data_IF_017318340390
#
_entry.id   IF_017318340390
#
_cell.length_a   1.000
_cell.length_b   1.000
_cell.length_c   1.000
_cell.angle_alpha   90.00
_cell.angle_beta   90.00
_cell.angle_gamma   90.00
#
_symmetry.space_group_name_H-M   'P 1'
#
loop_
_entity.id
_entity.type
_entity.pdbx_description
1 polymer ?
#
# COMPACT_ATOMS: atom_id res chain seq x y z
N UNK A 1 40.63 18.88 35.85
CA UNK A 1 39.63 20.03 35.63
C UNK A 1 38.35 19.68 34.94
N UNK A 2 37.58 19.81 35.63
CA UNK A 2 36.31 19.25 35.12
C UNK A 2 36.00 19.80 33.76
N UNK A 3 35.66 19.04 32.45
CA UNK A 3 35.01 19.19 31.51
C UNK A 3 34.12 19.23 31.85
N UNK A 4 33.12 20.72 31.38
CA UNK A 4 31.67 20.94 31.50
C UNK A 4 31.24 20.15 30.48
N UNK A 5 29.70 20.03 31.01
CA UNK A 5 29.25 19.08 30.14
C UNK A 5 28.94 19.78 28.27
N UNK A 6 29.44 19.27 27.54
CA UNK A 6 29.46 20.06 26.27
C UNK A 6 28.25 20.94 26.59
N UNK A 7 28.08 22.26 26.20
CA UNK A 7 26.73 22.55 25.88
C UNK A 7 26.21 22.10 24.57
N UNK A 8 27.04 22.07 23.51
CA UNK A 8 26.94 21.29 21.77
C UNK A 8 26.10 19.66 21.74
N UNK A 9 26.38 19.15 22.91
CA UNK A 9 25.48 17.89 22.72
C UNK A 9 24.22 18.15 22.95
N UNK A 10 23.95 18.49 23.89
CA UNK A 10 22.89 19.18 24.38
C UNK A 10 21.55 20.04 23.25
N UNK A 11 22.12 20.71 22.54
CA UNK A 11 21.96 21.59 21.46
C UNK A 11 21.98 20.57 20.27
N UNK A 12 22.65 19.63 20.18
CA UNK A 12 22.55 18.91 18.62
C UNK A 12 21.62 17.82 19.23
N UNK A 13 21.05 17.05 20.20
CA UNK A 13 19.71 16.48 20.99
C UNK A 13 18.53 16.92 20.90
N UNK A 14 18.83 18.46 21.13
CA UNK A 14 17.16 19.22 20.70
C UNK A 14 17.05 19.52 19.35
N UNK A 15 17.86 19.74 18.26
CA UNK A 15 17.81 19.54 17.29
C UNK A 15 17.42 18.66 16.23
N UNK A 16 17.53 17.61 16.91
CA UNK A 16 17.44 16.29 16.03
C UNK A 16 16.05 15.93 16.80
N UNK A 17 15.54 16.17 18.02
CA UNK A 17 14.02 16.12 18.37
C UNK A 17 13.11 16.87 16.78
N UNK A 18 13.91 17.77 17.13
CA UNK A 18 12.73 19.26 16.21
C UNK A 18 12.73 18.36 15.10
N UNK A 19 13.74 18.32 14.13
CA UNK A 19 13.59 17.69 13.06
C UNK A 19 13.09 16.26 12.96
N UNK A 20 12.70 15.33 13.95
CA UNK A 20 11.92 14.26 13.76
C UNK A 20 10.21 14.39 13.71
N UNK A 21 9.98 15.73 14.72
CA UNK A 21 8.84 16.30 14.80
C UNK A 21 7.60 15.94 13.87
N UNK A 22 8.69 16.77 12.03
CA UNK A 22 7.24 16.58 11.37
C UNK A 22 7.58 15.59 10.92
N UNK A 23 8.83 14.53 10.73
CA UNK A 23 8.06 13.48 9.83
C UNK A 23 6.81 12.54 10.45
N UNK A 24 6.48 12.61 12.18
CA UNK A 24 6.00 12.00 13.02
C UNK A 24 4.59 12.61 12.45
N UNK A 25 4.61 13.81 12.29
CA UNK A 25 3.36 14.42 11.58
C UNK A 25 2.67 14.17 10.52
N UNK A 26 3.71 14.10 9.87
CA UNK A 26 3.47 13.43 8.28
C UNK A 26 2.54 12.13 8.12
N UNK A 27 2.97 10.95 8.71
CA UNK A 27 2.19 10.05 9.03
C UNK A 27 0.84 9.94 9.06
N UNK A 28 0.21 11.06 10.11
CA UNK A 28 -0.51 11.16 10.29
C UNK A 28 -1.84 11.88 9.35
N UNK A 29 -0.94 12.78 8.53
CA UNK A 29 -1.90 13.76 7.74
C UNK A 29 -2.75 13.30 6.88
N UNK A 30 -2.94 12.27 6.77
CA UNK A 30 -4.38 11.51 6.17
C UNK A 30 -4.65 10.62 6.68
N UNK A 31 -6.51 10.31 6.56
CA UNK A 31 -7.49 9.85 7.22
C UNK A 31 -7.25 8.13 6.44
N UNK A 32 -6.89 8.54 5.35
CA UNK A 32 -7.09 6.79 4.10
C UNK A 32 -6.11 7.32 3.05
N UNK A 33 -5.41 5.98 2.63
CA UNK A 33 -5.04 6.02 1.05
C UNK A 33 -6.40 5.02 0.38
N UNK A 34 -5.97 5.55 -0.78
CA UNK A 34 -7.50 4.98 -1.72
C UNK A 34 -6.43 5.02 -3.05
N UNK A 35 -6.14 3.29 -3.87
CA UNK A 35 -5.58 2.80 -4.99
C UNK A 35 -6.41 2.46 -6.28
N UNK A 36 -5.79 2.94 -7.39
CA UNK A 36 -6.69 2.95 -8.82
C UNK A 36 -5.58 2.37 -9.29
N UNK A 37 -5.61 1.44 -10.56
CA UNK A 37 -4.52 1.09 -11.37
C UNK A 37 -4.79 -0.53 -11.83
N UNK A 38 -3.73 -0.58 -12.45
CA UNK A 38 -3.35 -2.38 -12.96
C UNK A 38 -2.63 -2.93 -11.95
N UNK A 39 -2.18 -4.13 -12.94
CA UNK A 39 -0.72 -4.55 -12.32
C UNK A 39 -0.13 -4.92 -11.07
N UNK A 40 0.24 -3.61 -11.81
CA UNK A 40 1.71 -3.04 -11.07
C UNK A 40 1.14 -2.15 -9.53
N UNK A 41 -0.22 -1.91 -8.89
CA UNK A 41 -0.34 -1.35 -8.21
C UNK A 41 -1.54 -2.24 -7.24
N UNK A 42 -1.77 -3.55 -8.04
CA UNK A 42 -2.85 -4.75 -7.21
C UNK A 42 -2.33 -5.41 -5.90
N UNK A 43 -2.73 -5.42 -5.38
CA UNK A 43 -2.01 -6.04 -4.05
C UNK A 43 -2.71 -6.96 -3.38
N UNK A 44 -3.45 -7.68 -4.86
CA UNK A 44 -4.73 -8.98 -4.17
C UNK A 44 -6.12 -8.88 -4.54
N UNK A 45 -6.23 -8.60 -5.83
CA UNK A 45 -7.50 -8.41 -6.07
C UNK A 45 -8.29 -9.77 -6.60
N UNK A 46 -7.31 -11.07 -7.30
CA UNK A 46 -7.67 -12.10 -7.42
C UNK A 46 -7.23 -13.15 -6.37
N UNK A 47 -6.56 -12.77 -5.49
CA UNK A 47 -6.77 -13.20 -4.07
C UNK A 47 -7.40 -14.87 -3.88
N UNK A 48 -8.72 -14.09 -3.44
CA UNK A 48 -9.61 -14.94 -3.20
C UNK A 48 -9.85 -15.90 -4.10
N UNK A 49 -10.39 -15.91 -5.57
CA UNK A 49 -10.25 -16.67 -6.72
C UNK A 49 -9.06 -17.99 -6.88
N UNK A 50 -7.59 -17.56 -6.66
CA UNK A 50 -6.65 -18.15 -6.56
C UNK A 50 -6.76 -19.09 -5.26
N UNK A 51 -7.80 -19.17 -4.11
CA UNK A 51 -7.59 -20.01 -2.98
C UNK A 51 -8.70 -20.75 -3.17
N UNK A 52 -9.44 -20.09 -3.88
CA UNK A 52 -10.69 -21.04 -4.10
C UNK A 52 -10.21 -22.01 -5.52
N UNK A 53 -8.98 -21.70 -6.69
CA UNK A 53 -8.95 -22.52 -7.37
C UNK A 53 -7.81 -23.70 -6.88
N UNK A 54 -6.79 -22.85 -6.09
CA UNK A 54 -5.80 -24.07 -5.51
C UNK A 54 -5.65 -24.18 -4.11
N UNK A 55 -6.70 -23.45 -3.38
CA UNK A 55 -6.16 -24.21 -2.16
C UNK A 55 -5.59 -22.81 -1.32
N UNK A 56 -5.88 -23.16 0.20
CA UNK A 56 -5.62 -21.81 1.40
C UNK A 56 -3.95 -21.42 1.03
N UNK A 57 -3.07 -22.68 0.62
CA UNK A 57 -1.78 -22.29 0.50
C UNK A 57 -1.68 -20.66 -0.51
N UNK A 58 -2.58 -20.71 -1.60
CA UNK A 58 -2.37 -19.46 -2.44
C UNK A 58 -3.01 -17.93 -1.76
N UNK A 59 -3.23 -18.34 -0.70
CA UNK A 59 -3.22 -16.88 0.49
C UNK A 59 -2.36 -15.79 0.44
N UNK A 60 -1.24 -16.15 0.20
CA UNK A 60 0.33 -15.21 0.03
C UNK A 60 0.59 -14.53 -1.70
N UNK A 61 -0.31 -15.78 -2.12
CA UNK A 61 -0.16 -14.75 -3.63
C UNK A 61 -0.83 -13.64 -4.04
N UNK A 62 -1.19 -13.43 -5.44
CA UNK A 62 -1.39 -13.00 -6.39
C UNK A 62 -1.37 -11.01 -5.58
N UNK A 63 -0.18 -10.84 -5.69
CA UNK A 63 0.71 -9.94 -6.03
C UNK A 63 1.58 -10.24 -7.43
N UNK A 64 1.75 -9.13 -8.51
CA UNK A 64 2.51 -9.22 -9.17
C UNK A 64 4.08 -8.84 -9.33
N UNK A 65 4.43 -9.41 -8.13
CA UNK A 65 5.96 -9.05 -7.65
C UNK A 65 6.17 -10.13 -7.44
N UNK A 66 7.63 -11.16 -6.98
CA UNK A 66 8.09 -11.79 -6.65
C UNK A 66 7.63 -12.31 -5.06
N UNK A 67 6.31 -13.00 -5.11
CA UNK A 67 5.51 -13.09 -4.08
C UNK A 67 6.57 -13.85 -2.75
N UNK A 68 6.19 -13.85 -1.96
CA UNK A 68 5.53 -12.82 -1.41
C UNK A 68 5.71 -11.25 -0.97
N UNK A 69 6.15 -11.10 -2.12
CA UNK A 69 7.31 -9.41 -1.98
C UNK A 69 6.07 -8.26 -1.88
N UNK A 70 5.92 -6.89 -1.54
CA UNK A 70 5.01 -6.17 -1.69
C UNK A 70 4.52 -5.47 -3.12
N UNK A 71 3.55 -4.97 -3.06
CA UNK A 71 3.45 -3.74 -4.47
C UNK A 71 3.38 -2.11 -3.67
N UNK A 72 3.95 -1.56 -4.84
CA UNK A 72 4.24 0.21 -4.25
C UNK A 72 3.05 0.23 -3.49
N UNK A 73 2.11 0.50 -3.83
CA UNK A 73 0.63 1.03 -3.16
C UNK A 73 0.88 0.24 -1.43
N UNK A 74 1.18 -0.33 -1.65
CA UNK A 74 1.43 -1.37 0.50
C UNK A 74 2.17 -0.44 0.85
N UNK A 75 3.54 -0.37 0.21
CA UNK A 75 5.04 0.70 0.87
C UNK A 75 4.27 1.99 1.26
N UNK A 76 3.75 2.65 0.18
CA UNK A 76 2.63 3.61 0.76
C UNK A 76 2.05 3.83 1.49
N UNK A 77 1.03 3.12 1.39
CA UNK A 77 -0.39 2.81 2.60
C UNK A 77 0.67 2.53 3.79
N UNK A 78 1.42 1.94 4.04
CA UNK A 78 2.36 2.39 5.03
C UNK A 78 2.79 2.96 5.58
N UNK A 79 3.28 3.61 5.01
CA UNK A 79 3.93 5.19 5.19
C UNK A 79 3.13 6.07 5.69
N UNK A 80 2.23 6.35 5.18
CA UNK A 80 0.74 6.91 5.68
C UNK A 80 -0.13 6.33 7.18
N UNK A 81 0.16 5.54 7.74
CA UNK A 81 -0.12 4.31 8.47
C UNK A 81 -1.68 3.43 8.31
N UNK A 82 -1.45 3.43 6.87
CA UNK A 82 -2.95 2.44 6.49
C UNK A 82 -1.98 0.81 6.16
N UNK A 83 -3.09 0.61 4.94
CA UNK A 83 -2.46 -0.47 4.23
C UNK A 83 -3.51 -0.30 2.96
N UNK A 84 -3.12 -1.36 2.25
CA UNK A 84 -3.67 -0.95 0.39
C UNK A 84 -4.04 -2.35 0.31
N UNK A 85 -5.02 -2.80 1.14
CA UNK A 85 -6.04 -4.23 1.39
C UNK A 85 -6.60 -4.20 -0.24
N UNK A 86 -7.11 -5.21 -0.87
CA UNK A 86 -8.08 -5.22 -2.06
C UNK A 86 -9.68 -4.67 -1.54
N UNK A 87 -10.25 -3.73 -2.56
CA UNK A 87 -11.28 -2.82 -2.50
C UNK A 87 -12.34 -4.69 -2.31
N UNK A 88 -12.15 -5.18 -3.10
CA UNK A 88 -13.13 -6.70 -3.03
C UNK A 88 -12.88 -7.84 -1.60
N UNK A 89 -12.25 -7.31 -0.79
CA UNK A 89 -11.93 -8.05 0.60
C UNK A 89 -12.00 -6.81 1.64
N UNK A 90 -12.29 -5.71 1.39
CA UNK A 90 -13.06 -4.56 2.45
C UNK A 90 -12.01 -3.58 2.79
N UNK A 91 -11.07 -3.29 1.38
CA UNK A 91 -10.08 -2.23 1.58
C UNK A 91 -10.29 -1.56 0.70
N UNK A 92 -9.12 -0.56 0.41
CA UNK A 92 -9.42 0.57 -0.60
C UNK A 92 -8.47 0.92 -1.63
N UNK A 93 -7.73 -0.32 -2.07
CA UNK A 93 -6.94 -0.88 -3.11
C UNK A 93 -8.05 -1.57 -4.26
N UNK A 94 -8.15 -0.08 -5.26
CA UNK A 94 -9.30 -0.58 -6.47
C UNK A 94 -8.57 -1.19 -7.47
N UNK A 95 -7.46 -0.79 -7.75
CA UNK A 95 -6.27 -1.91 -8.55
C UNK A 95 -6.42 -3.14 -9.05
N UNK A 96 -6.80 -3.84 -10.30
CA UNK A 96 -6.57 -5.36 -10.83
C UNK A 96 -5.98 -5.14 -11.42
N UNK A 97 -5.62 -6.50 -11.91
CA UNK A 97 -4.61 -6.49 -12.98
C UNK A 97 -4.95 -6.99 -14.04
N UNK A 98 -4.55 -6.63 -14.85
CA UNK A 98 -4.88 -6.45 -16.72
C UNK A 98 -5.82 -5.46 -16.71
N UNK A 99 -6.34 -4.18 -15.86
CA UNK A 99 -7.31 -3.47 -15.90
C UNK A 99 -7.04 -2.66 -16.93
N UNK A 100 -7.76 -2.12 -18.15
CA UNK A 100 -7.35 -1.19 -19.05
C UNK A 100 -8.32 0.14 -18.66
N UNK A 101 -7.63 1.07 -19.00
CA UNK A 101 -8.38 2.48 -18.25
C UNK A 101 -9.87 2.89 -18.54
N UNK A 102 -10.53 2.47 -19.73
CA UNK A 102 -12.37 2.63 -20.08
C UNK A 102 -12.77 1.32 -20.30
N UNK A 103 -12.04 0.20 -20.59
CA UNK A 103 -12.88 -0.88 -20.62
C UNK A 103 -13.17 -2.08 -19.86
N UNK A 104 -14.19 -2.53 -19.76
CA UNK A 104 -13.91 -4.19 -18.92
C UNK A 104 -13.94 -4.91 -19.60
N UNK A 105 -12.72 -6.46 -18.94
CA UNK A 105 -12.77 -7.27 -19.77
C UNK A 105 -12.69 -8.48 -19.03
N UNK A 106 -12.41 -9.44 -18.90
CA UNK A 106 -12.35 -11.01 -17.77
C UNK A 106 -11.16 -11.66 -18.14
N UNK A 107 -11.00 -12.81 -17.25
CA UNK A 107 -9.99 -13.67 -17.50
C UNK A 107 -10.13 -14.48 -17.18
N UNK A 108 -8.68 -15.63 -16.94
CA UNK A 108 -9.34 -17.10 -15.80
C UNK A 108 -9.95 -17.11 -14.81
N UNK A 109 -9.30 -16.04 -13.96
CA UNK A 109 -9.11 -15.63 -12.16
C UNK A 109 -10.76 -14.71 -12.33
N UNK A 110 -11.51 -14.35 -13.18
CA UNK A 110 -13.31 -13.60 -13.45
C UNK A 110 -12.38 -12.46 -14.04
N UNK A 111 -14.15 -11.20 -13.30
CA UNK A 111 -13.68 -9.78 -14.30
C UNK A 111 -12.62 -9.12 -14.19
N UNK A 112 -12.30 -8.31 -14.86
CA UNK A 112 -11.24 -7.43 -14.98
C UNK A 112 -12.15 -6.46 -15.07
N UNK A 113 -12.41 -5.47 -14.02
CA UNK A 113 -13.26 -3.95 -14.32
C UNK A 113 -12.37 -2.80 -14.70
N UNK A 114 -12.16 -1.84 -15.34
CA UNK A 114 -11.80 -0.97 -15.65
C UNK A 114 -11.34 0.02 -14.84
N UNK A 115 -10.12 0.82 -15.06
CA UNK A 115 -9.90 2.17 -13.80
C UNK A 115 -11.40 2.66 -13.91
N UNK A 116 -11.37 3.51 -15.13
CA UNK A 116 -12.97 4.30 -15.24
C UNK A 116 -13.90 3.62 -14.18
N UNK A 117 -14.59 2.56 -14.27
CA UNK A 117 -15.17 2.13 -13.51
C UNK A 117 -15.26 1.70 -11.98
N UNK A 118 -13.85 1.49 -11.87
CA UNK A 118 -13.38 1.56 -10.71
C UNK A 118 -13.93 3.17 -9.17
N UNK A 119 -13.03 4.01 -10.03
CA UNK A 119 -13.48 5.18 -9.70
C UNK A 119 -15.12 6.15 -9.60
N UNK A 120 -15.82 5.29 -10.36
CA UNK A 120 -17.54 5.34 -9.90
C UNK A 120 -18.09 4.46 -9.42
N UNK A 121 -17.40 3.66 -8.73
CA UNK A 121 -18.40 2.44 -8.01
C UNK A 121 -18.29 3.03 -6.42
#
# INVERSE_FOLDING_TARGET
>A
MKLSKSPVRSLLAVALAVAAAPALAQSNAYSQTVFFGDSLTDSGHFRPALVQAVGPSAAILGRFTTNPGLVWSEYVAEYYGGNAVSANQGGTNYAVGGARTGTNTSGALGPIPSVASRVTS
#
